data_IF_365412895365
#
_entry.id   IF_365412895365
#
_cell.length_a   1.000
_cell.length_b   1.000
_cell.length_c   1.000
_cell.angle_alpha   90.00
_cell.angle_beta   90.00
_cell.angle_gamma   90.00
#
_symmetry.space_group_name_H-M   'P 1'
#
loop_
_entity.id
_entity.type
_entity.pdbx_description
1 polymer ?
#
# COMPACT_ATOMS: atom_id res chain seq x y z
N UNK A 1 -39.19 34.01 11.50
CA UNK A 1 -38.90 33.84 11.06
C UNK A 1 -37.87 32.48 11.12
N UNK A 2 -38.11 32.27 11.09
CA UNK A 2 -37.51 31.90 10.78
C UNK A 2 -37.14 31.11 10.67
N UNK A 3 -36.72 30.92 10.78
CA UNK A 3 -36.28 29.76 10.70
C UNK A 3 -35.42 29.65 10.04
N UNK A 4 -35.42 29.29 10.79
CA UNK A 4 -34.86 28.91 10.35
C UNK A 4 -33.91 28.23 10.44
N UNK A 5 -33.81 27.74 9.99
CA UNK A 5 -33.48 26.85 10.38
C UNK A 5 -32.77 26.43 10.10
N UNK A 6 -32.50 26.12 9.90
CA UNK A 6 -31.82 25.46 9.91
C UNK A 6 -31.35 24.63 10.09
N UNK A 7 -31.17 24.65 9.88
CA UNK A 7 -30.19 23.98 9.67
C UNK A 7 -29.63 23.29 9.75
N UNK A 8 -29.49 23.10 9.65
CA UNK A 8 -29.21 22.38 9.37
C UNK A 8 -28.81 21.37 9.52
N UNK A 9 -28.36 21.71 9.64
CA UNK A 9 -28.08 20.75 9.13
C UNK A 9 -27.08 19.82 9.17
N UNK A 10 -26.74 19.93 9.04
CA UNK A 10 -25.94 19.33 9.03
C UNK A 10 -25.52 18.34 9.24
N UNK A 11 -26.28 18.16 9.28
CA UNK A 11 -25.29 17.70 8.39
C UNK A 11 -24.44 16.55 8.76
N UNK A 12 -25.10 16.88 8.28
CA UNK A 12 -24.10 16.17 8.20
C UNK A 12 -23.12 15.59 8.23
N UNK A 13 -23.49 15.63 8.14
CA UNK A 13 -22.62 15.36 8.83
C UNK A 13 -21.92 14.50 9.00
N UNK A 14 -22.25 14.36 9.05
CA UNK A 14 -21.82 13.48 8.60
C UNK A 14 -21.02 12.56 8.48
N UNK A 15 -21.42 13.02 8.76
CA UNK A 15 -20.75 11.89 7.69
C UNK A 15 -20.33 12.00 7.91
N UNK A 16 -19.48 11.90 7.67
CA UNK A 16 -18.99 11.66 7.57
C UNK A 16 -18.48 11.09 7.38
N UNK A 17 -18.45 11.01 8.27
CA UNK A 17 -17.85 10.40 8.55
C UNK A 17 -17.61 9.54 8.53
N UNK A 18 -17.94 8.95 8.17
CA UNK A 18 -17.51 8.31 7.84
C UNK A 18 -17.11 7.52 7.30
N UNK A 19 -16.74 7.79 6.96
CA UNK A 19 -15.91 7.48 6.36
C UNK A 19 -14.60 7.12 6.47
N UNK A 20 -14.95 6.93 7.54
CA UNK A 20 -13.83 6.92 7.41
C UNK A 20 -13.58 5.89 8.45
N UNK A 21 -13.81 5.37 8.05
CA UNK A 21 -13.61 3.87 8.42
C UNK A 21 -13.21 3.42 8.06
N UNK A 22 -12.94 3.38 7.57
CA UNK A 22 -12.60 2.35 7.34
C UNK A 22 -11.77 1.82 6.90
N UNK A 23 -11.34 1.51 7.15
CA UNK A 23 -10.40 1.77 6.85
C UNK A 23 -9.69 0.44 6.72
N UNK A 24 -9.10 0.06 7.18
CA UNK A 24 -8.87 -0.88 7.40
C UNK A 24 -8.59 -2.12 6.77
N UNK A 25 -8.91 -2.69 6.79
CA UNK A 25 -8.85 -4.14 6.26
C UNK A 25 -9.02 -3.86 4.60
N UNK A 26 -9.02 -3.67 4.14
CA UNK A 26 -9.59 -3.18 2.78
C UNK A 26 -8.71 -3.56 1.94
N UNK A 27 -7.88 -4.34 2.07
CA UNK A 27 -7.64 -5.13 0.86
C UNK A 27 -8.50 -5.99 -0.13
N UNK A 28 -9.38 -6.30 0.20
CA UNK A 28 -10.06 -7.40 -0.32
C UNK A 28 -10.41 -6.35 -1.42
N UNK A 29 -10.99 -5.29 -1.68
CA UNK A 29 -11.64 -4.89 -3.33
C UNK A 29 -10.00 -3.69 -3.56
N UNK A 30 -9.00 -4.12 -3.33
CA UNK A 30 -8.06 -3.10 -3.72
C UNK A 30 -7.58 -3.40 -5.20
N UNK A 31 -7.30 -2.40 -6.36
CA UNK A 31 -6.79 -2.73 -7.14
C UNK A 31 -5.65 -2.80 -7.42
N UNK A 32 -4.41 -3.55 -8.29
CA UNK A 32 -3.41 -3.66 -8.26
C UNK A 32 -2.46 -2.18 -8.06
N UNK A 33 -3.18 -1.64 -8.71
CA UNK A 33 -2.02 -0.11 -7.99
C UNK A 33 -2.35 0.01 -6.60
N UNK A 34 -3.36 0.23 -6.49
CA UNK A 34 -4.01 0.09 -4.74
C UNK A 34 -2.94 -0.92 -3.66
N UNK A 35 -2.86 -1.98 -3.80
CA UNK A 35 -2.36 -2.64 -3.38
C UNK A 35 -0.73 -2.42 -3.46
N UNK A 36 0.09 -2.29 -4.60
CA UNK A 36 1.06 -2.32 -4.80
C UNK A 36 1.59 -0.80 -3.91
N UNK A 37 0.42 0.38 -3.38
CA UNK A 37 1.04 1.42 -3.29
C UNK A 37 0.59 1.82 -1.40
N UNK A 38 0.06 0.40 -1.27
CA UNK A 38 -0.34 0.40 0.29
C UNK A 38 1.17 -0.61 0.89
N UNK A 39 1.48 -1.06 -0.18
CA UNK A 39 2.57 -2.21 0.29
C UNK A 39 4.07 -1.45 0.80
N UNK A 40 4.31 -0.43 -0.28
CA UNK A 40 5.49 0.61 -0.41
C UNK A 40 5.70 1.48 0.60
N UNK A 41 3.77 2.28 0.96
CA UNK A 41 4.05 2.47 1.94
C UNK A 41 3.92 2.50 3.55
N UNK A 42 4.06 1.09 3.51
CA UNK A 42 4.48 0.15 4.88
C UNK A 42 5.62 0.02 4.94
N UNK A 43 6.56 -0.11 3.80
CA UNK A 43 8.37 -0.28 3.23
C UNK A 43 8.53 0.73 4.11
N UNK A 44 7.80 2.13 3.72
CA UNK A 44 8.42 3.58 3.92
C UNK A 44 8.55 3.61 5.41
N UNK A 45 7.49 3.27 5.81
CA UNK A 45 7.30 3.63 7.44
C UNK A 45 7.99 2.75 8.76
N UNK A 46 8.56 1.52 7.77
CA UNK A 46 8.97 0.58 8.52
C UNK A 46 8.15 -0.36 9.02
N UNK A 47 6.98 -0.61 8.50
CA UNK A 47 5.87 -1.80 8.68
C UNK A 47 6.05 -2.90 8.10
N UNK A 48 7.13 -3.43 8.55
CA UNK A 48 7.83 -4.95 7.76
C UNK A 48 6.76 -6.02 7.93
N UNK A 49 6.13 -5.97 8.92
CA UNK A 49 5.24 -7.56 8.88
C UNK A 49 3.67 -6.88 8.24
N UNK A 50 3.29 -5.70 7.82
CA UNK A 50 2.30 -5.06 7.15
C UNK A 50 2.91 -5.55 5.52
N UNK A 51 4.35 -4.74 5.53
CA UNK A 51 4.29 -5.14 3.87
C UNK A 51 3.97 -6.85 3.90
N UNK A 52 4.53 -7.38 4.35
CA UNK A 52 4.68 -8.91 3.87
C UNK A 52 3.17 -9.83 4.40
N UNK A 53 2.45 -8.92 4.68
CA UNK A 53 0.79 -9.32 4.30
C UNK A 53 0.17 -9.05 3.29
N UNK A 54 1.18 -8.00 2.54
CA UNK A 54 0.66 -7.99 1.24
C UNK A 54 1.10 -8.75 0.31
N UNK A 55 2.02 -9.37 0.33
CA UNK A 55 2.97 -10.63 0.01
C UNK A 55 1.76 -11.92 -0.78
N UNK A 56 2.00 -12.59 -1.42
CA UNK A 56 1.34 -13.82 -2.00
C UNK A 56 0.86 -14.77 -0.77
N UNK A 57 2.33 -15.28 -0.91
CA UNK A 57 2.89 -16.05 0.08
C UNK A 57 2.65 -15.94 1.42
N UNK A 58 2.66 -15.17 2.09
CA UNK A 58 2.39 -14.49 3.40
C UNK A 58 1.96 -15.78 4.26
N UNK A 59 1.06 -16.16 3.96
CA UNK A 59 0.37 -17.36 4.92
C UNK A 59 0.70 -18.64 4.70
N UNK A 60 1.71 -18.97 3.90
CA UNK A 60 2.49 -19.96 3.99
C UNK A 60 3.84 -20.22 4.84
N UNK A 61 4.03 -18.70 5.15
CA UNK A 61 5.69 -18.51 5.66
C UNK A 61 5.72 -18.78 7.12
N UNK A 62 6.70 -19.95 7.12
CA UNK A 62 7.38 -20.17 8.96
C UNK A 62 7.55 -19.23 9.68
N UNK A 63 7.11 -19.05 11.00
CA UNK A 63 7.31 -17.85 12.18
C UNK A 63 8.67 -17.40 12.17
N UNK A 64 9.84 -18.64 12.15
CA UNK A 64 10.93 -18.04 12.21
C UNK A 64 11.68 -17.87 10.68
N UNK A 65 11.04 -18.15 9.61
CA UNK A 65 11.36 -17.09 8.04
C UNK A 65 10.95 -15.69 8.28
N UNK A 66 9.94 -15.76 9.03
CA UNK A 66 9.24 -14.43 8.81
C UNK A 66 10.12 -13.24 9.82
N UNK A 67 10.77 -13.91 10.84
CA UNK A 67 11.35 -13.31 11.27
C UNK A 67 12.84 -12.89 10.66
N UNK A 68 13.23 -13.76 9.89
CA UNK A 68 14.70 -13.29 9.17
C UNK A 68 13.76 -12.43 7.69
N UNK A 69 13.12 -12.66 7.29
CA UNK A 69 12.46 -11.78 6.07
C UNK A 69 12.25 -10.57 6.63
N UNK A 70 11.89 -9.96 7.78
CA UNK A 70 11.72 -8.96 8.73
C UNK A 70 13.69 -8.05 9.02
N UNK A 71 14.05 -9.11 9.44
CA UNK A 71 15.79 -8.09 9.48
C UNK A 71 15.76 -7.85 7.87
N UNK A 72 15.91 -8.89 6.85
CA UNK A 72 16.61 -8.31 5.73
C UNK A 72 15.26 -6.65 4.86
N UNK A 73 14.56 -6.99 5.26
CA UNK A 73 14.21 -5.83 4.96
C UNK A 73 14.41 -4.55 5.75
N UNK A 74 14.60 -4.66 7.12
CA UNK A 74 15.39 -3.91 7.84
C UNK A 74 16.69 -3.13 7.15
N UNK A 75 17.32 -4.54 6.74
CA UNK A 75 18.89 -3.93 6.26
C UNK A 75 18.68 -3.07 5.06
N UNK A 76 17.93 -3.64 4.45
CA UNK A 76 17.77 -2.89 3.11
C UNK A 76 17.19 -1.73 3.00
N UNK A 77 16.55 -1.26 4.19
CA UNK A 77 16.38 0.14 4.44
C UNK A 77 17.05 0.90 5.28
N UNK A 78 17.95 0.13 5.83
CA UNK A 78 19.01 0.96 6.60
C UNK A 78 20.26 1.16 4.88
N UNK A 79 20.51 0.04 4.16
CA UNK A 79 21.38 0.52 3.62
C UNK A 79 21.19 1.52 2.55
N UNK A 80 19.62 1.68 2.27
CA UNK A 80 18.39 2.84 1.19
C UNK A 80 18.98 4.09 2.06
N UNK A 81 18.53 3.86 3.23
CA UNK A 81 19.01 5.40 3.66
C UNK A 81 20.65 5.98 4.47
N UNK A 82 21.12 5.24 3.94
CA UNK A 82 22.80 5.49 3.67
C UNK A 82 23.06 6.05 2.29
N UNK A 83 22.40 5.30 1.03
CA UNK A 83 22.95 5.75 0.21
C UNK A 83 21.84 6.49 -0.66
N UNK A 84 20.92 6.69 -0.56
CA UNK A 84 19.73 7.48 -0.62
C UNK A 84 18.80 8.36 0.34
N UNK A 85 19.38 8.49 1.75
CA UNK A 85 18.26 9.07 2.39
C UNK A 85 17.13 8.43 2.54
N UNK A 86 17.13 7.35 1.93
CA UNK A 86 15.88 6.13 2.08
C UNK A 86 14.92 6.46 1.61
N UNK A 87 13.35 5.71 1.29
CA UNK A 87 12.54 6.30 0.63
C UNK A 87 11.85 7.32 1.18
N UNK A 88 10.98 8.16 -0.19
CA UNK A 88 10.47 8.89 1.09
C UNK A 88 8.74 8.97 0.36
N UNK A 89 8.64 8.15 -0.90
CA UNK A 89 7.25 8.47 -1.28
C UNK A 89 7.39 7.31 -2.15
N UNK A 90 5.98 6.47 -2.78
CA UNK A 90 6.05 5.49 -3.35
C UNK A 90 4.50 5.89 -4.16
N UNK A 91 4.21 6.06 -5.79
CA UNK A 91 3.33 6.75 -6.33
C UNK A 91 2.97 5.55 -7.19
N UNK A 92 1.96 4.65 -7.60
CA UNK A 92 1.51 4.10 -8.87
C UNK A 92 1.41 5.12 -9.93
N UNK A 93 2.47 4.78 -11.24
CA UNK A 93 1.92 5.62 -12.23
C UNK A 93 1.41 5.00 -13.76
N UNK A 94 1.42 3.67 -13.68
CA UNK A 94 0.09 2.97 -14.27
C UNK A 94 0.18 1.55 -14.41
N UNK A 95 -0.70 1.03 -14.54
CA UNK A 95 -0.62 -0.57 -14.09
C UNK A 95 -1.50 -1.33 -15.05
N UNK A 96 -0.36 -2.55 -15.30
CA UNK A 96 -1.01 -3.16 -16.74
C UNK A 96 -2.20 -4.48 -16.47
N UNK A 97 -3.16 -4.84 -16.64
CA UNK A 97 -3.65 -6.02 -15.96
C UNK A 97 -3.85 -6.92 -17.75
N UNK A 98 -3.83 -8.20 -16.82
CA UNK A 98 -4.22 -9.13 -17.96
C UNK A 98 -5.91 -9.15 -18.32
N UNK A 99 -5.89 -9.93 -19.34
CA UNK A 99 -7.50 -9.77 -19.64
C UNK A 99 -8.37 -9.95 -18.73
N UNK A 100 -7.85 -11.05 -18.39
CA UNK A 100 -8.31 -12.48 -16.86
C UNK A 100 -8.77 -11.68 -15.86
N UNK A 101 -7.86 -10.72 -15.76
CA UNK A 101 -7.87 -9.35 -14.34
C UNK A 101 -7.22 -10.58 -13.28
N UNK A 102 -6.16 -11.60 -13.44
CA UNK A 102 -5.33 -12.02 -12.92
C UNK A 102 -3.84 -12.06 -12.22
N UNK A 103 -3.19 -11.37 -13.48
CA UNK A 103 -2.05 -10.89 -13.11
C UNK A 103 -1.47 -9.41 -13.65
N UNK A 104 -1.12 -8.35 -13.18
CA UNK A 104 -0.62 -6.95 -13.72
C UNK A 104 0.55 -6.75 -12.95
N UNK A 105 1.09 -5.99 -13.39
CA UNK A 105 2.67 -5.25 -13.58
C UNK A 105 2.00 -3.62 -13.15
N UNK A 106 2.58 -3.66 -11.86
CA UNK A 106 2.21 -1.88 -11.53
C UNK A 106 3.56 -1.27 -11.72
N UNK A 107 3.85 0.30 -12.31
CA UNK A 107 4.48 1.04 -12.11
C UNK A 107 4.57 2.02 -11.13
N UNK A 108 5.67 2.12 -10.29
CA UNK A 108 5.57 2.78 -8.91
C UNK A 108 6.84 3.48 -9.30
N UNK A 109 6.87 4.87 -8.94
CA UNK A 109 7.75 6.47 -9.18
C UNK A 109 8.32 6.12 -7.60
N UNK A 110 9.32 6.14 -7.37
CA UNK A 110 9.90 6.13 -5.77
C UNK A 110 10.65 7.59 -5.86
N UNK A 111 10.30 8.35 -4.42
CA UNK A 111 11.21 9.28 -4.52
C UNK A 111 12.17 9.48 -2.93
N UNK A 112 13.49 9.43 -3.34
CA UNK A 112 14.46 9.04 -2.05
C UNK A 112 14.36 10.55 -1.54
N UNK A 113 15.02 10.05 -0.64
CA UNK A 113 15.21 11.81 0.56
C UNK A 113 16.39 12.56 0.12
N UNK A 114 17.70 12.14 -0.72
CA UNK A 114 18.00 12.72 -1.64
C UNK A 114 17.17 13.05 -3.01
N UNK A 115 16.12 13.12 -3.09
CA UNK A 115 15.66 14.02 -4.13
C UNK A 115 15.82 13.24 -5.76
N UNK A 116 16.57 12.20 -5.65
CA UNK A 116 16.58 11.09 -6.97
C UNK A 116 15.25 10.55 -6.74
N UNK A 117 15.17 9.89 -7.86
CA UNK A 117 13.97 9.08 -8.06
C UNK A 117 14.00 7.98 -8.95
N UNK A 118 13.06 6.82 -9.20
CA UNK A 118 13.37 5.92 -9.67
C UNK A 118 12.31 5.22 -9.63
N UNK A 119 11.92 4.76 -11.26
CA UNK A 119 10.50 3.62 -11.45
C UNK A 119 10.96 2.18 -11.75
N UNK A 120 10.12 1.86 -10.59
CA UNK A 120 9.96 0.24 -10.50
C UNK A 120 8.83 -0.74 -11.39
N UNK A 121 9.23 -1.71 -11.61
CA UNK A 121 7.86 -2.56 -11.61
C UNK A 121 7.58 -3.64 -10.88
N UNK A 122 6.25 -3.74 -10.08
CA UNK A 122 6.20 -4.57 -9.29
C UNK A 122 5.08 -5.99 -9.68
N UNK A 123 4.94 -6.55 -9.85
CA UNK A 123 4.19 -7.78 -10.26
C UNK A 123 2.83 -7.79 -9.27
N UNK A 124 2.04 -8.35 -9.30
CA UNK A 124 1.16 -8.00 -8.42
C UNK A 124 -0.09 -9.38 -9.26
N UNK A 125 -0.31 -10.05 -8.08
CA UNK A 125 -1.26 -11.28 -8.65
C UNK A 125 -2.63 -12.04 -7.86
N UNK A 126 -3.70 -12.38 -8.75
CA UNK A 126 -4.73 -12.25 -7.91
C UNK A 126 -4.68 -13.59 -6.66
N UNK A 127 -4.98 -13.63 -5.72
CA UNK A 127 -4.63 -15.22 -5.22
C UNK A 127 -5.64 -14.87 -3.82
N UNK A 128 -7.08 -16.00 -4.20
CA UNK A 128 -8.15 -16.02 -3.36
C UNK A 128 -9.25 -15.02 -3.55
N UNK A 129 -9.03 -14.44 -4.67
CA UNK A 129 -10.24 -13.06 -5.02
C UNK A 129 -9.45 -11.85 -4.62
N UNK A 130 -7.85 -11.65 -4.22
CA UNK A 130 -7.62 -10.28 -3.69
C UNK A 130 -6.23 -10.58 -4.55
N UNK A 131 -5.90 -9.03 -4.89
CA UNK A 131 -5.00 -8.56 -5.67
C UNK A 131 -3.63 -8.93 -4.11
N UNK A 132 -2.27 -9.35 -4.47
CA UNK A 132 -1.32 -9.57 -3.67
C UNK A 132 0.10 -9.11 -4.37
N UNK A 133 1.56 -8.77 -3.96
CA UNK A 133 2.63 -8.80 -4.53
C UNK A 133 2.89 -10.52 -5.03
N UNK A 134 3.60 -10.38 -5.78
CA UNK A 134 3.96 -11.61 -6.33
C UNK A 134 5.35 -12.00 -5.17
#
# INVERSE_FOLDING_TARGET
MNLRLVAALPAVIFLLSCKSENKKGIVEKSTPSEIAETAYAHLIKGEYDEYLSCVQSYDSIPQRYHNSLVNVLKQAAENEKKERKGMVSAKAIAENTNEKATYSVVRIDITYGDSTKEEIAVPVIKYNGRWRLK
#
